data_IF_233012636855
#
_entry.id   IF_233012636855
#
_cell.length_a   1.000
_cell.length_b   1.000
_cell.length_c   1.000
_cell.angle_alpha   90.00
_cell.angle_beta   90.00
_cell.angle_gamma   90.00
#
_symmetry.space_group_name_H-M   'P 1'
#
loop_
_entity.id
_entity.type
_entity.pdbx_description
1 polymer ?
#
# COMPACT_ATOMS: atom_id res chain seq x y z
N UNK A 1 -1.99 9.26 16.81
CA UNK A 1 -2.97 10.49 15.61
C UNK A 1 -3.92 9.96 15.03
N UNK A 2 -4.89 9.81 15.14
CA UNK A 2 -6.00 8.97 14.36
C UNK A 2 -5.70 9.84 13.56
N UNK A 3 -5.99 8.92 12.28
CA UNK A 3 -5.93 9.32 10.77
C UNK A 3 -7.48 9.17 10.27
N UNK A 4 -8.48 10.15 9.78
CA UNK A 4 -9.80 10.05 8.79
C UNK A 4 -9.88 8.66 7.90
N UNK A 5 -11.33 8.15 7.97
CA UNK A 5 -11.42 7.00 6.99
C UNK A 5 -11.61 7.54 5.59
N UNK A 6 -11.18 7.33 4.56
CA UNK A 6 -12.17 7.64 3.54
C UNK A 6 -13.04 6.83 2.56
N UNK A 7 -14.07 6.51 2.12
CA UNK A 7 -14.63 5.60 1.65
C UNK A 7 -14.12 5.20 -0.12
N UNK A 8 -13.54 6.36 -0.43
CA UNK A 8 -13.69 6.08 -2.21
C UNK A 8 -12.24 6.79 -2.42
N UNK A 9 -11.51 6.22 -3.03
CA UNK A 9 -10.45 6.97 -4.17
C UNK A 9 -10.05 6.43 -5.18
N UNK A 10 -9.82 7.56 -6.45
CA UNK A 10 -9.86 7.36 -7.72
C UNK A 10 -8.61 7.23 -8.07
N UNK A 11 -8.09 6.28 -8.96
CA UNK A 11 -7.61 5.68 -9.31
C UNK A 11 -6.05 6.64 -10.13
N UNK A 12 -6.88 7.66 -10.51
CA UNK A 12 -5.71 9.08 -10.35
C UNK A 12 -5.13 9.99 -10.16
N UNK A 13 -5.80 9.72 -8.60
CA UNK A 13 -5.31 10.83 -7.67
C UNK A 13 -3.96 10.13 -7.18
N UNK A 14 -3.18 10.87 -6.75
CA UNK A 14 -1.72 10.75 -6.08
C UNK A 14 -1.78 10.23 -4.61
N UNK A 15 -1.16 9.80 -3.94
CA UNK A 15 -1.26 8.82 -2.89
C UNK A 15 -0.09 9.07 -2.16
N UNK A 16 -0.15 9.43 -0.83
CA UNK A 16 1.45 9.48 0.09
C UNK A 16 1.80 7.76 0.02
N UNK A 17 1.30 6.84 0.27
CA UNK A 17 1.80 6.00 0.71
C UNK A 17 0.39 4.08 0.50
N UNK A 18 1.35 3.17 0.25
CA UNK A 18 0.60 1.96 0.09
C UNK A 18 0.81 1.13 0.82
N UNK A 19 -0.01 0.26 1.94
CA UNK A 19 0.56 -0.52 2.66
C UNK A 19 -0.36 -1.63 2.70
N UNK A 20 0.05 -2.81 2.88
CA UNK A 20 -0.76 -4.01 3.25
C UNK A 20 -0.34 -4.53 4.65
N UNK A 21 -1.71 -4.83 5.47
CA UNK A 21 -2.16 -5.68 6.65
C UNK A 21 -2.54 -6.16 6.68
N UNK A 22 -2.76 -7.19 8.14
CA UNK A 22 -3.92 -8.26 8.42
C UNK A 22 -4.95 -7.44 9.37
N UNK A 23 -5.76 -7.75 9.41
CA UNK A 23 -7.05 -7.24 10.45
C UNK A 23 -8.26 -8.40 10.55
N UNK A 24 -8.58 -8.14 10.97
CA UNK A 24 -10.18 -8.77 11.60
C UNK A 24 -11.15 -8.90 10.34
N UNK A 25 -11.85 -9.55 10.11
CA UNK A 25 -12.86 -9.72 9.00
C UNK A 25 -14.03 -8.66 9.75
N UNK A 26 -15.00 -8.24 9.01
CA UNK A 26 -15.58 -7.22 9.65
C UNK A 26 -16.88 -8.50 9.78
N UNK A 27 -16.99 -9.49 9.45
CA UNK A 27 -18.03 -10.75 10.22
C UNK A 27 -17.64 -11.28 11.13
N UNK A 28 -15.96 -10.96 11.69
CA UNK A 28 -15.15 -11.51 12.81
C UNK A 28 -14.86 -13.69 12.76
N UNK A 29 -15.09 -13.51 11.09
CA UNK A 29 -14.73 -15.26 10.32
C UNK A 29 -13.65 -15.33 10.46
N UNK A 30 -12.64 -14.63 10.65
CA UNK A 30 -11.09 -14.90 10.72
C UNK A 30 -10.09 -13.69 10.32
N UNK A 31 -8.77 -13.64 9.67
CA UNK A 31 -7.98 -12.49 9.34
C UNK A 31 -8.19 -12.40 8.10
N UNK A 32 -8.26 -11.31 7.73
CA UNK A 32 -8.17 -11.02 6.46
C UNK A 32 -6.94 -10.08 6.35
N UNK A 33 -6.28 -9.90 4.80
CA UNK A 33 -5.55 -8.75 4.28
C UNK A 33 -5.86 -7.66 3.47
N UNK A 34 -5.79 -6.22 4.25
CA UNK A 34 -6.22 -5.31 3.70
C UNK A 34 -5.51 -4.61 2.76
N UNK A 35 -5.31 -3.93 1.75
CA UNK A 35 -4.93 -3.18 1.08
C UNK A 35 -5.05 -1.14 1.79
N UNK A 36 -4.56 -0.82 2.21
CA UNK A 36 -4.48 0.81 2.68
C UNK A 36 -3.88 1.71 1.93
N UNK A 37 -4.27 2.84 1.28
CA UNK A 37 -3.84 4.01 0.61
C UNK A 37 -3.83 4.85 1.61
N UNK A 38 -2.89 5.85 1.50
CA UNK A 38 -3.30 7.06 2.44
C UNK A 38 -3.24 8.35 1.40
N UNK A 39 -4.36 9.15 1.29
CA UNK A 39 -4.54 9.70 0.10
C UNK A 39 -4.75 11.17 1.05
N UNK A 40 -5.00 12.16 0.22
CA UNK A 40 -5.23 13.72 0.68
C UNK A 40 -6.69 13.80 0.83
N UNK A 41 -7.73 14.46 1.98
CA UNK A 41 -9.18 14.57 1.86
C UNK A 41 -8.98 16.18 2.33
N UNK A 42 -9.25 16.92 2.36
CA UNK A 42 -9.42 18.59 1.83
C UNK A 42 -8.24 18.87 3.39
N UNK A 43 -6.69 18.84 2.68
CA UNK A 43 -5.56 19.27 3.15
C UNK A 43 -4.88 18.19 4.14
N UNK A 44 -5.57 16.89 4.98
CA UNK A 44 -5.80 16.01 5.48
C UNK A 44 -5.29 14.46 4.63
N UNK A 45 -4.41 14.01 5.65
CA UNK A 45 -4.44 12.53 5.47
C UNK A 45 -5.00 11.72 5.72
N UNK A 46 -6.16 10.87 4.77
CA UNK A 46 -6.81 10.08 5.10
C UNK A 46 -6.66 8.74 4.88
N UNK A 47 -7.20 7.82 5.44
CA UNK A 47 -6.88 5.89 4.92
C UNK A 47 -8.15 5.66 3.97
N UNK A 48 -8.07 5.23 2.98
CA UNK A 48 -8.99 4.13 2.50
C UNK A 48 -8.12 3.01 2.52
N UNK A 49 -9.27 1.78 2.99
CA UNK A 49 -8.68 0.51 3.05
C UNK A 49 -9.81 -0.31 2.33
N UNK A 50 -9.12 -1.20 1.63
CA UNK A 50 -9.74 -2.68 1.07
C UNK A 50 -9.29 -3.55 1.50
N UNK A 51 -10.31 -4.46 1.55
CA UNK A 51 -10.76 -5.98 1.89
C UNK A 51 -9.86 -6.89 0.34
N UNK A 52 -8.79 -7.47 1.16
CA UNK A 52 -8.48 -7.95 -0.48
C UNK A 52 -8.96 -9.82 -0.09
N UNK A 53 -9.73 -10.24 1.17
CA UNK A 53 -9.71 -11.64 1.32
C UNK A 53 -8.94 -12.37 2.45
N UNK A 54 -9.29 -13.04 2.97
CA UNK A 54 -8.73 -13.93 3.50
C UNK A 54 -7.43 -14.21 3.47
N UNK A 55 -6.29 -13.78 4.62
CA UNK A 55 -5.16 -13.86 5.13
C UNK A 55 -4.31 -15.56 4.78
N UNK A 56 -5.30 -16.53 4.58
CA UNK A 56 -4.70 -17.85 4.37
C UNK A 56 -4.30 -17.98 3.18
N UNK A 57 -4.83 -17.37 1.98
CA UNK A 57 -5.01 -17.74 0.62
C UNK A 57 -4.08 -16.67 0.25
N UNK A 58 -3.14 -15.76 1.06
CA UNK A 58 -1.80 -14.79 0.74
C UNK A 58 -0.18 -15.56 1.39
N UNK A 59 -0.65 -16.91 1.56
CA UNK A 59 0.68 -17.63 2.08
C UNK A 59 1.86 -17.30 1.11
N UNK A 60 2.97 -17.35 0.92
CA UNK A 60 4.04 -17.24 0.11
C UNK A 60 3.71 -15.71 -0.69
N UNK A 61 3.22 -14.64 -0.41
CA UNK A 61 3.03 -13.02 -0.56
C UNK A 61 3.57 -12.07 0.33
N UNK A 62 4.50 -11.41 -0.32
CA UNK A 62 4.80 -10.29 0.73
C UNK A 62 3.85 -9.41 1.42
N UNK A 63 3.92 -9.04 2.30
CA UNK A 63 3.36 -7.45 2.87
C UNK A 63 4.27 -6.29 2.32
N UNK A 64 3.48 -5.29 1.76
CA UNK A 64 4.28 -4.56 1.01
C UNK A 64 3.87 -3.16 2.06
N UNK A 65 5.05 -2.50 1.93
CA UNK A 65 4.70 -0.95 2.72
C UNK A 65 5.34 -0.14 1.41
N UNK A 66 4.87 0.24 0.51
CA UNK A 66 5.37 1.89 -0.52
C UNK A 66 5.31 2.71 -0.13
N UNK A 67 6.32 3.73 0.21
CA UNK A 67 5.87 5.09 0.54
C UNK A 67 6.18 5.68 -0.78
N UNK A 68 5.23 6.53 -1.59
CA UNK A 68 5.15 7.05 -2.69
C UNK A 68 5.30 9.06 -2.83
N UNK A 69 5.09 9.58 -1.49
CA UNK A 69 5.15 10.81 -1.08
C UNK A 69 4.66 11.82 -2.09
N UNK A 70 3.63 11.26 -2.36
CA UNK A 70 2.41 12.13 -4.24
C UNK A 70 3.18 12.03 -5.65
N UNK A 71 4.31 11.68 -5.47
CA UNK A 71 4.90 10.84 -6.61
C UNK A 71 3.76 9.92 -7.49
N UNK A 72 2.95 9.20 -6.85
CA UNK A 72 2.45 8.32 -7.46
C UNK A 72 1.18 8.33 -7.64
N UNK A 73 0.53 7.80 -8.22
CA UNK A 73 -0.73 7.40 -7.95
C UNK A 73 -1.47 6.32 -7.85
N UNK A 74 -2.75 5.99 -6.91
CA UNK A 74 -3.30 5.00 -6.42
C UNK A 74 -3.26 3.92 -7.54
N UNK A 75 -3.75 3.68 -8.46
CA UNK A 75 -3.61 2.92 -9.88
C UNK A 75 -2.06 2.49 -9.85
N UNK A 76 -1.26 3.38 -9.96
CA UNK A 76 0.36 3.27 -9.95
C UNK A 76 0.80 2.59 -8.89
N UNK A 77 0.66 2.67 -7.58
CA UNK A 77 0.37 1.86 -6.26
C UNK A 77 0.43 0.65 -6.14
N UNK A 78 -0.94 0.47 -6.57
CA UNK A 78 -1.72 -0.82 -6.77
C UNK A 78 -1.67 -2.02 -7.99
N UNK A 79 -0.46 -1.40 -9.16
CA UNK A 79 0.16 -1.77 -9.87
C UNK A 79 0.91 -2.63 -9.96
N UNK A 80 2.17 -1.39 -8.97
CA UNK A 80 3.65 -1.53 -8.53
C UNK A 80 2.97 -3.01 -7.67
N UNK A 81 2.27 -2.60 -6.48
CA UNK A 81 2.03 -3.81 -5.37
C UNK A 81 1.69 -5.10 -6.05
N UNK A 82 1.15 -5.10 -7.03
CA UNK A 82 0.71 -6.60 -7.95
C UNK A 82 1.94 -7.12 -8.00
N UNK A 83 2.78 -6.47 -9.10
CA UNK A 83 4.25 -6.90 -9.15
C UNK A 83 5.45 -7.70 -8.46
N UNK A 84 5.43 -6.50 -6.98
CA UNK A 84 6.43 -6.98 -6.35
C UNK A 84 5.60 -8.18 -4.77
N UNK A 85 4.27 -8.25 -5.20
CA UNK A 85 4.14 -8.92 -3.97
C UNK A 85 4.61 -10.73 -3.84
N UNK A 86 4.68 -11.27 -5.31
CA UNK A 86 5.19 -12.21 -6.12
C UNK A 86 6.69 -12.28 -6.18
N UNK A 87 7.42 -11.63 -6.48
CA UNK A 87 8.66 -11.30 -6.76
C UNK A 87 9.81 -11.92 -5.41
N UNK A 88 10.69 -12.73 -5.93
CA UNK A 88 11.21 -13.21 -5.13
C UNK A 88 12.46 -12.54 -4.27
N UNK A 89 13.08 -11.55 -5.09
CA UNK A 89 14.08 -10.99 -4.77
C UNK A 89 13.65 -9.51 -5.19
N UNK A 90 13.75 -8.62 -4.23
CA UNK A 90 13.48 -7.13 -4.72
C UNK A 90 15.05 -6.83 -3.89
N UNK A 91 16.24 -6.19 -4.24
CA UNK A 91 17.16 -5.63 -3.48
C UNK A 91 16.29 -4.13 -3.56
N UNK A 92 16.12 -3.80 -2.66
CA UNK A 92 15.22 -2.31 -2.43
C UNK A 92 15.94 -1.06 -2.33
N UNK A 93 17.43 -1.45 -2.62
CA UNK A 93 18.99 -0.20 -3.00
C UNK A 93 18.45 -0.29 -4.30
N UNK A 94 18.97 -1.18 -5.11
CA UNK A 94 18.06 -1.07 -6.94
C UNK A 94 17.20 -0.93 -7.32
N UNK A 95 16.28 -1.38 -6.62
CA UNK A 95 14.86 -0.34 -7.07
C UNK A 95 14.41 1.33 -6.55
N UNK A 96 15.00 1.65 -5.78
CA UNK A 96 14.66 2.99 -5.00
C UNK A 96 16.47 4.14 -5.77
N UNK A 97 16.80 3.50 -6.69
CA UNK A 97 18.25 4.40 -6.80
C UNK A 97 19.21 4.66 -5.92
N UNK A 98 19.02 4.26 -5.10
CA UNK A 98 19.62 5.33 -4.11
C UNK A 98 20.94 4.89 -3.86
N UNK A 99 22.01 4.37 -3.91
CA UNK A 99 23.08 4.95 -5.38
C UNK A 99 23.10 6.11 -5.56
N UNK A 100 22.12 6.53 -6.95
CA UNK A 100 22.36 7.64 -7.48
C UNK A 100 22.13 8.96 -5.84
N UNK A 101 21.68 8.89 -4.49
CA UNK A 101 21.39 9.66 -3.45
C UNK A 101 22.38 10.04 -2.32
N UNK A 102 23.65 9.15 -2.89
CA UNK A 102 25.00 9.06 -2.39
C UNK A 102 25.83 10.19 -2.87
N UNK A 103 25.50 11.34 -2.64
CA UNK A 103 26.20 12.91 -3.09
C UNK A 103 27.17 12.46 -1.82
N UNK A 104 28.70 12.28 -2.53
CA UNK A 104 29.90 12.57 -1.65
C UNK A 104 30.41 12.47 -0.63
#
# INVERSE_FOLDING_TARGET
>A
MLMPATLSVNGNEKAYSYLEMQGQAPDSSGFHRYRVLCVNRDGKLAEYREDMGKAELWKGAKQLNIPSLWEHTCAELIALANELRWETDIDVRDWLELEKYNVA
#
